data_IF_450719966432
#
_entry.id   IF_450719966432
#
_cell.length_a   1.000
_cell.length_b   1.000
_cell.length_c   1.000
_cell.angle_alpha   90.00
_cell.angle_beta   90.00
_cell.angle_gamma   90.00
#
_symmetry.space_group_name_H-M   'P 1'
#
loop_
_entity.id
_entity.type
_entity.pdbx_description
1 polymer ?
#
# COMPACT_ATOMS: atom_id res chain seq x y z
N UNK A 1 -21.62 -23.90 -13.39
CA UNK A 1 -22.21 -22.73 -12.56
C UNK A 1 -22.06 -21.98 -11.93
N UNK A 2 -21.37 -23.22 -11.24
CA UNK A 2 -20.43 -22.43 -9.58
C UNK A 2 -19.56 -21.52 -9.99
N UNK A 3 -18.47 -22.52 -10.40
CA UNK A 3 -17.15 -22.26 -10.28
C UNK A 3 -16.62 -20.66 -10.94
N UNK A 4 -17.56 -20.56 -12.53
CA UNK A 4 -17.58 -19.62 -13.13
C UNK A 4 -17.68 -18.44 -12.19
N UNK A 5 -18.84 -18.27 -11.85
CA UNK A 5 -19.14 -17.75 -10.90
C UNK A 5 -18.44 -16.99 -9.84
N UNK A 6 -17.34 -17.94 -8.96
CA UNK A 6 -16.32 -17.84 -7.83
C UNK A 6 -15.08 -17.05 -8.71
N UNK A 7 -14.81 -17.22 -10.09
CA UNK A 7 -13.71 -17.24 -10.82
C UNK A 7 -14.50 -15.33 -10.99
N UNK A 8 -15.56 -15.19 -11.54
CA UNK A 8 -15.78 -14.03 -11.62
C UNK A 8 -15.49 -12.95 -10.69
N UNK A 9 -16.19 -13.07 -9.49
CA UNK A 9 -15.94 -12.47 -7.99
C UNK A 9 -14.72 -12.33 -8.09
N UNK A 10 -13.73 -12.83 -7.81
CA UNK A 10 -12.35 -12.94 -7.41
C UNK A 10 -11.83 -11.54 -8.74
N UNK A 11 -12.01 -12.09 -9.81
CA UNK A 11 -11.36 -10.61 -10.88
C UNK A 11 -11.92 -9.97 -10.41
N UNK A 12 -13.20 -9.34 -10.28
CA UNK A 12 -14.16 -8.47 -9.99
C UNK A 12 -13.47 -7.73 -8.43
N UNK A 13 -13.07 -8.54 -7.16
CA UNK A 13 -12.76 -8.13 -6.50
C UNK A 13 -11.23 -7.55 -6.49
N UNK A 14 -10.23 -8.37 -7.32
CA UNK A 14 -8.85 -8.08 -7.69
C UNK A 14 -8.91 -6.43 -8.66
N UNK A 15 -10.04 -6.30 -9.40
CA UNK A 15 -9.87 -5.18 -10.32
C UNK A 15 -10.75 -3.62 -8.98
N UNK A 16 -11.60 -4.19 -8.05
CA UNK A 16 -11.74 -3.49 -7.22
C UNK A 16 -10.50 -2.77 -6.38
N UNK A 17 -9.63 -3.53 -6.16
CA UNK A 17 -8.45 -3.28 -5.07
C UNK A 17 -7.89 -2.10 -5.99
N UNK A 18 -7.24 -2.84 -7.16
CA UNK A 18 -7.07 -1.65 -7.99
C UNK A 18 -7.55 -0.51 -8.17
N UNK A 19 -8.77 -0.24 -8.19
CA UNK A 19 -9.35 1.15 -8.19
C UNK A 19 -9.21 1.92 -6.93
N UNK A 20 -8.93 0.97 -5.58
CA UNK A 20 -8.93 1.93 -4.35
C UNK A 20 -7.49 1.93 -4.51
N UNK A 21 -6.42 1.19 -5.34
CA UNK A 21 -5.01 1.67 -5.01
C UNK A 21 -4.76 3.10 -5.87
N UNK A 22 -5.59 3.18 -7.09
CA UNK A 22 -5.63 4.03 -7.76
C UNK A 22 -5.91 5.52 -7.10
N UNK A 23 -7.46 5.47 -6.72
CA UNK A 23 -7.88 6.81 -5.73
C UNK A 23 -6.69 6.76 -4.91
N UNK A 24 -6.63 6.36 -4.36
CA UNK A 24 -5.02 6.24 -3.08
C UNK A 24 -3.97 7.49 -3.52
N UNK A 25 -3.76 6.85 -4.80
CA UNK A 25 -2.44 7.56 -5.74
C UNK A 25 -3.19 8.69 -5.91
N UNK A 26 -4.35 9.14 -6.87
CA UNK A 26 -4.65 10.37 -6.59
C UNK A 26 -4.78 11.26 -5.59
N UNK A 27 -5.37 10.77 -4.22
CA UNK A 27 -5.84 11.39 -3.16
C UNK A 27 -4.37 12.18 -3.15
N UNK A 28 -3.08 11.03 -3.14
CA UNK A 28 -1.42 11.42 -2.70
C UNK A 28 -1.44 12.66 -3.47
N UNK A 29 -1.13 11.90 -5.10
CA UNK A 29 -0.24 13.27 -5.75
C UNK A 29 -1.35 14.69 -5.85
N UNK A 30 -2.61 14.85 -5.93
CA UNK A 30 -3.55 16.28 -6.07
C UNK A 30 -3.98 16.81 -5.06
N UNK A 31 -4.68 16.33 -3.83
CA UNK A 31 -4.94 16.19 -2.86
C UNK A 31 -4.47 16.94 -1.58
N UNK A 32 -3.85 15.90 -0.81
CA UNK A 32 -2.96 15.54 0.15
C UNK A 32 -1.33 15.91 0.20
N UNK A 33 -0.94 16.24 -0.72
CA UNK A 33 0.52 16.39 -0.99
C UNK A 33 1.12 18.21 -0.53
N UNK A 34 0.23 18.89 -0.03
CA UNK A 34 0.28 19.85 0.12
C UNK A 34 0.31 20.13 1.73
N UNK A 35 0.12 19.22 2.81
CA UNK A 35 -0.26 18.73 3.92
C UNK A 35 1.12 17.96 4.64
N UNK A 36 1.96 17.46 3.38
CA UNK A 36 2.70 16.67 3.65
C UNK A 36 4.12 17.16 4.16
N UNK A 37 5.24 16.46 4.41
CA UNK A 37 6.55 16.54 4.78
C UNK A 37 7.35 16.67 3.71
N UNK A 38 6.83 16.45 2.38
CA UNK A 38 7.71 16.45 0.96
C UNK A 38 7.38 17.33 0.08
N UNK A 39 6.41 18.22 0.95
CA UNK A 39 5.63 19.48 -0.16
C UNK A 39 7.04 20.75 0.16
N UNK A 40 6.67 21.20 -1.22
CA UNK A 40 7.85 22.53 -1.19
C UNK A 40 7.04 23.47 0.29
N UNK A 41 5.95 23.42 0.86
CA UNK A 41 5.61 23.95 2.00
C UNK A 41 6.14 23.86 3.24
N UNK A 42 6.16 25.34 3.58
CA UNK A 42 6.65 25.33 5.08
C UNK A 42 5.81 24.90 6.01
N UNK A 43 6.18 24.59 7.74
CA UNK A 43 5.39 23.94 8.09
C UNK A 43 4.24 24.60 8.66
N UNK A 44 4.19 26.15 8.86
CA UNK A 44 2.89 26.75 8.73
C UNK A 44 2.34 26.71 7.78
N UNK A 45 2.52 26.77 6.63
CA UNK A 45 1.36 26.50 5.32
C UNK A 45 0.74 25.44 5.50
N UNK A 46 1.82 24.17 5.62
CA UNK A 46 0.73 22.39 5.67
C UNK A 46 0.07 23.01 6.90
N UNK A 47 0.76 23.53 8.07
CA UNK A 47 -0.63 23.30 8.99
C UNK A 47 -1.89 24.13 8.58
N UNK A 48 -2.10 25.43 7.99
CA UNK A 48 -3.11 25.88 7.53
C UNK A 48 -3.39 24.88 6.17
N UNK A 49 -3.16 24.51 5.57
CA UNK A 49 -3.79 23.78 4.65
C UNK A 49 -4.66 22.44 5.20
N UNK A 50 -3.88 22.13 6.29
CA UNK A 50 -4.67 20.81 7.02
C UNK A 50 -5.86 21.44 7.47
N UNK A 51 -5.88 22.35 8.06
CA UNK A 51 -7.15 23.34 9.05
C UNK A 51 -8.36 23.18 7.80
N UNK A 52 -7.87 24.42 6.76
CA UNK A 52 -8.27 24.41 5.77
C UNK A 52 -9.31 23.23 5.02
N UNK A 53 -8.17 22.48 5.05
CA UNK A 53 -8.81 21.32 3.46
C UNK A 53 -9.09 19.69 4.74
N UNK A 54 -9.29 19.86 5.76
CA UNK A 54 -9.79 18.90 7.21
C UNK A 54 -10.40 17.71 6.10
N UNK A 55 -11.21 17.90 5.99
CA UNK A 55 -12.56 16.91 4.95
C UNK A 55 -11.76 16.04 4.26
N UNK A 56 -11.25 17.06 3.17
CA UNK A 56 -10.29 16.28 2.23
C UNK A 56 -9.09 15.96 2.33
N UNK A 57 -8.48 16.55 3.74
CA UNK A 57 -7.33 15.47 4.65
C UNK A 57 -8.08 13.92 4.71
N UNK A 58 -8.65 14.17 5.57
CA UNK A 58 -9.39 13.28 6.04
C UNK A 58 -9.64 12.04 5.41
N UNK A 59 -10.17 12.24 4.24
CA UNK A 59 -11.05 11.38 3.17
C UNK A 59 -9.87 11.09 2.03
N UNK A 60 -8.17 11.59 2.02
CA UNK A 60 -7.22 11.30 1.66
C UNK A 60 -7.47 10.24 2.49
N UNK A 61 -6.41 10.00 4.09
CA UNK A 61 -6.39 9.02 4.60
C UNK A 61 -7.32 7.80 4.79
N UNK A 62 -8.21 8.04 4.87
CA UNK A 62 -9.40 7.07 4.42
C UNK A 62 -8.91 6.18 3.26
N UNK A 63 -9.10 6.78 2.60
CA UNK A 63 -8.51 6.06 1.19
C UNK A 63 -6.94 5.40 1.39
N UNK A 64 -6.10 5.42 1.78
CA UNK A 64 -5.13 5.12 1.87
C UNK A 64 -4.96 3.84 3.27
N UNK A 65 -5.81 3.88 4.10
CA UNK A 65 -6.12 2.87 4.79
C UNK A 65 -7.04 1.98 4.07
N UNK A 66 -7.96 2.17 3.89
CA UNK A 66 -8.72 1.32 2.68
C UNK A 66 -7.61 0.49 1.29
N UNK A 67 -6.87 1.51 1.04
CA UNK A 67 -5.61 0.74 0.24
C UNK A 67 -4.83 0.16 0.55
N UNK A 68 -4.51 0.03 2.03
CA UNK A 68 -3.91 -0.77 3.03
C UNK A 68 -4.39 -2.23 3.33
N UNK A 69 -5.21 -2.23 3.48
CA UNK A 69 -6.63 -3.39 3.59
C UNK A 69 -7.25 -3.77 2.27
N UNK A 70 -6.66 -3.27 1.03
CA UNK A 70 -6.94 -3.67 -0.17
C UNK A 70 -5.60 -4.28 -0.84
N UNK A 71 -4.88 -4.19 -0.26
CA UNK A 71 -3.05 -4.84 -0.36
C UNK A 71 -3.46 -6.55 0.02
N UNK A 72 -3.42 -6.35 1.60
CA UNK A 72 -4.09 -7.68 1.80
C UNK A 72 -4.93 -8.86 1.69
N UNK A 73 -6.42 -8.10 1.12
CA UNK A 73 -7.40 -8.43 0.54
C UNK A 73 -6.88 -9.70 -1.05
N UNK A 74 -5.85 -8.37 -1.90
CA UNK A 74 -5.10 -8.85 -2.84
C UNK A 74 -4.40 -9.95 -2.69
N UNK A 75 -3.46 -10.14 -1.50
CA UNK A 75 -2.41 -11.11 -1.38
C UNK A 75 -3.78 -12.39 -1.10
N UNK A 76 -4.85 -12.12 0.14
CA UNK A 76 -5.15 -13.24 0.42
C UNK A 76 -5.52 -14.19 -0.40
N UNK A 77 -6.43 -13.24 -1.29
CA UNK A 77 -7.12 -14.11 -2.88
C UNK A 77 -5.65 -14.98 -3.83
N UNK A 78 -4.41 -14.30 -3.55
CA UNK A 78 -3.25 -15.01 -4.47
C UNK A 78 -2.87 -16.38 -3.60
N UNK A 79 -3.06 -16.18 -2.49
CA UNK A 79 -3.05 -17.16 -1.65
C UNK A 79 -3.01 -18.34 -2.43
N UNK A 80 -4.28 -18.48 -2.93
CA UNK A 80 -4.61 -20.31 -3.96
C UNK A 80 -4.09 -20.65 -4.68
N UNK A 81 -2.94 -19.48 -5.19
CA UNK A 81 -2.19 -20.01 -6.61
C UNK A 81 -0.79 -20.43 -5.84
N UNK A 82 -0.36 -20.22 -4.69
CA UNK A 82 1.10 -20.89 -3.91
C UNK A 82 0.28 -21.70 -3.15
N UNK A 83 2.06 -23.07 -3.36
CA UNK A 83 1.33 -24.12 -2.87
C UNK A 83 1.90 -24.01 -1.61
N UNK A 84 1.61 -24.93 -0.21
CA UNK A 84 1.54 -24.63 0.57
C UNK A 84 3.21 -24.92 1.16
N UNK A 85 2.90 -23.89 2.32
CA UNK A 85 4.74 -24.06 3.20
C UNK A 85 4.47 -22.92 4.39
N UNK A 86 5.48 -23.21 5.14
CA UNK A 86 5.68 -22.03 6.41
C UNK A 86 6.60 -20.77 5.68
N UNK A 87 6.48 -20.45 4.46
CA UNK A 87 6.87 -19.29 3.79
C UNK A 87 5.58 -18.62 3.04
N UNK A 88 4.85 -19.61 2.72
CA UNK A 88 3.26 -18.63 2.44
C UNK A 88 2.84 -18.04 3.44
N UNK A 89 2.83 -18.89 4.66
CA UNK A 89 2.05 -18.16 5.98
C UNK A 89 3.15 -17.09 6.29
N UNK A 90 4.29 -17.34 6.37
CA UNK A 90 5.14 -16.31 6.82
C UNK A 90 4.89 -14.96 5.97
N UNK A 91 5.17 -14.69 4.47
CA UNK A 91 4.67 -13.81 3.73
C UNK A 91 3.68 -13.21 3.97
N UNK A 92 2.57 -13.75 4.06
CA UNK A 92 0.91 -13.43 5.08
C UNK A 92 1.08 -12.56 5.58
N UNK A 93 1.18 -13.27 7.02
CA UNK A 93 1.67 -12.60 8.07
C UNK A 93 2.25 -11.19 8.08
N UNK A 94 3.71 -11.03 7.61
CA UNK A 94 4.47 -9.78 7.16
C UNK A 94 3.39 -8.85 6.72
N UNK A 95 2.30 -9.15 5.49
CA UNK A 95 1.38 -8.34 5.02
C UNK A 95 0.50 -7.77 6.42
N UNK A 96 0.08 -9.04 7.29
CA UNK A 96 -0.97 -8.11 7.60
C UNK A 96 -0.21 -7.44 9.06
N UNK A 97 1.46 -7.79 9.29
CA UNK A 97 1.73 -7.25 10.12
C UNK A 97 2.13 -5.51 10.05
N UNK A 98 2.75 -5.21 8.40
CA UNK A 98 2.43 -3.78 7.90
C UNK A 98 1.67 -3.44 8.09
N UNK A 99 0.56 -4.23 7.78
CA UNK A 99 -1.16 -3.39 7.96
C UNK A 99 -1.17 -2.35 9.39
N UNK A 100 -1.12 -2.87 10.42
CA UNK A 100 -0.98 -2.60 11.34
C UNK A 100 -0.45 -1.05 11.62
N UNK A 101 0.74 -1.06 11.77
CA UNK A 101 1.87 0.21 11.81
C UNK A 101 1.31 1.58 10.53
N UNK A 102 1.28 0.75 9.65
CA UNK A 102 0.24 1.39 8.23
C UNK A 102 -0.89 2.46 8.31
N UNK A 103 -1.98 1.84 9.04
CA UNK A 103 -3.05 2.44 9.46
C UNK A 103 -3.13 3.21 11.08
N UNK A 104 -1.88 2.65 11.81
CA UNK A 104 -1.67 3.53 12.90
C UNK A 104 -1.29 5.12 12.04
N UNK A 105 -0.32 5.01 11.55
CA UNK A 105 0.08 6.18 10.75
C UNK A 105 -1.08 6.91 10.27
N UNK A 106 -1.66 6.35 9.17
CA UNK A 106 -3.34 7.27 8.30
C UNK A 106 -3.82 7.52 9.49
N UNK A 107 -4.53 6.93 10.57
CA UNK A 107 -5.17 7.41 11.87
C UNK A 107 -4.38 8.58 12.37
N UNK A 108 -2.78 8.92 12.69
CA UNK A 108 -2.06 10.02 13.09
C UNK A 108 -1.84 10.94 11.96
N UNK A 109 -1.94 10.74 10.85
CA UNK A 109 -1.94 11.85 10.24
C UNK A 109 -3.66 12.72 9.90
N UNK A 110 -4.56 11.57 9.66
CA UNK A 110 -5.70 11.90 9.41
C UNK A 110 -6.64 12.69 10.52
N UNK A 111 -6.12 11.92 12.14
CA UNK A 111 -7.26 12.74 13.36
C UNK A 111 -6.35 13.53 14.12
N UNK A 112 -4.90 12.24 14.01
CA UNK A 112 -4.30 12.76 15.48
C UNK A 112 -3.23 14.39 15.51
N UNK A 113 -3.05 14.32 14.12
CA UNK A 113 -2.51 16.01 13.46
C UNK A 113 -3.57 16.45 13.94
N UNK A 114 -4.23 17.09 13.14
CA UNK A 114 -5.22 17.93 13.24
C UNK A 114 -5.60 18.47 14.57
N UNK A 115 -5.62 17.53 15.74
CA UNK A 115 -6.57 17.33 16.35
C UNK A 115 -5.15 18.45 17.33
N UNK A 116 -3.64 17.91 17.30
CA UNK A 116 -2.66 18.33 17.96
C UNK A 116 -2.35 19.63 17.76
N UNK A 117 -2.69 20.11 16.69
CA UNK A 117 -2.67 21.71 16.14
C UNK A 117 -3.76 22.07 16.58
N UNK A 118 -4.95 21.84 16.99
CA UNK A 118 -5.40 22.36 18.39
C UNK A 118 -5.70 23.05 19.33
N UNK A 119 -4.83 21.90 20.35
CA UNK A 119 -4.20 21.88 21.35
C UNK A 119 -3.25 22.48 21.77
N UNK A 120 -2.18 22.04 20.86
CA UNK A 120 -0.81 23.19 20.44
C UNK A 120 -0.17 23.73 19.63
N UNK A 121 -0.93 25.08 19.29
CA UNK A 121 -0.15 26.12 18.10
C UNK A 121 1.10 25.83 17.98
N UNK A 122 1.97 24.84 18.77
CA UNK A 122 3.21 25.35 18.61
C UNK A 122 4.44 24.78 17.68
N UNK A 123 3.49 23.99 16.67
CA UNK A 123 3.66 23.10 15.99
C UNK A 123 5.00 21.92 16.10
N UNK A 124 5.07 21.60 17.69
CA UNK A 124 6.70 20.62 17.42
C UNK A 124 5.67 19.47 17.83
N UNK A 125 4.35 19.31 18.63
CA UNK A 125 4.14 18.56 18.32
C UNK A 125 3.12 17.60 17.09
N UNK A 126 3.26 18.60 15.94
CA UNK A 126 2.66 18.20 14.70
C UNK A 126 4.22 17.57 13.82
N UNK A 127 5.07 18.13 14.39
CA UNK A 127 6.24 17.64 13.37
C UNK A 127 6.67 16.35 14.53
N UNK A 128 6.75 16.60 15.45
CA UNK A 128 6.89 15.06 15.97
C UNK A 128 6.09 13.71 15.56
N UNK A 129 4.33 13.97 15.73
CA UNK A 129 3.59 13.06 15.33
C UNK A 129 3.96 12.90 13.87
N UNK A 130 4.58 13.54 13.01
CA UNK A 130 4.66 13.43 11.17
C UNK A 130 6.14 12.61 11.20
N UNK A 131 6.71 13.00 11.52
CA UNK A 131 8.11 12.12 11.71
C UNK A 131 7.67 10.79 12.19
N UNK A 132 6.89 9.96 13.22
CA UNK A 132 6.92 9.41 13.80
C UNK A 132 5.50 8.67 13.02
N UNK A 133 4.89 9.67 12.17
CA UNK A 133 3.87 8.29 11.11
C UNK A 133 4.40 7.64 10.02
N UNK A 134 5.85 9.49 9.53
CA UNK A 134 6.27 8.51 8.21
C UNK A 134 6.99 7.05 8.56
N UNK A 135 8.05 7.24 10.05
CA UNK A 135 8.47 6.03 9.90
C UNK A 135 7.33 4.62 9.96
N UNK A 136 6.11 5.14 10.39
CA UNK A 136 5.38 4.16 10.10
C UNK A 136 4.73 3.34 9.96
N UNK A 137 4.43 4.26 8.72
CA UNK A 137 4.16 3.98 7.30
C UNK A 137 4.96 3.63 6.38
N UNK A 138 5.67 4.60 5.97
CA UNK A 138 7.13 4.62 5.01
C UNK A 138 8.54 2.77 5.21
N UNK A 139 8.51 3.13 6.49
CA UNK A 139 9.76 2.58 6.53
C UNK A 139 9.31 0.95 7.61
N UNK A 140 8.01 1.10 8.63
CA UNK A 140 7.41 0.13 9.28
C UNK A 140 6.42 -0.68 8.30
N UNK A 141 5.54 -0.28 7.74
CA UNK A 141 4.30 -0.89 7.63
C UNK A 141 5.05 -1.45 5.85
N UNK A 142 5.17 -0.56 5.09
CA UNK A 142 5.62 -1.06 3.80
C UNK A 142 6.97 -1.68 3.48
N UNK A 143 8.18 -1.54 4.46
CA UNK A 143 9.13 -2.96 4.72
C UNK A 143 8.46 -3.95 4.58
N UNK A 144 7.60 -4.11 6.02
CA UNK A 144 6.61 -5.49 6.15
C UNK A 144 5.93 -5.97 4.52
N UNK A 145 5.40 -4.67 4.38
CA UNK A 145 4.26 -5.42 3.00
C UNK A 145 5.38 -5.63 1.93
N UNK A 146 6.92 -4.76 1.52
CA UNK A 146 7.92 -5.39 0.41
C UNK A 146 7.98 -6.55 0.52
N UNK A 147 8.78 -7.22 2.15
CA UNK A 147 8.75 -8.23 2.13
C UNK A 147 8.14 -9.47 2.01
N UNK A 148 6.61 -9.07 2.46
CA UNK A 148 5.62 -10.59 2.51
C UNK A 148 5.33 -10.12 1.03
N UNK A 149 4.94 -9.43 0.10
CA UNK A 149 4.64 -9.36 -1.13
C UNK A 149 5.85 -10.12 -1.78
N UNK A 150 7.24 -9.56 -1.60
CA UNK A 150 8.04 -10.56 -2.33
C UNK A 150 8.40 -12.00 -1.88
N UNK A 151 7.79 -12.32 -0.78
CA UNK A 151 7.96 -13.65 -0.47
C UNK A 151 6.91 -14.57 -1.23
N UNK A 152 5.17 -13.61 -1.30
CA UNK A 152 4.29 -14.17 -1.94
C UNK A 152 4.35 -14.55 -3.72
N UNK A 153 5.07 -13.16 -3.94
CA UNK A 153 6.02 -13.08 -5.00
C UNK A 153 6.49 -14.69 -6.22
N UNK A 154 7.51 -14.73 -5.21
CA UNK A 154 8.75 -15.61 -5.38
C UNK A 154 7.54 -17.17 -5.10
N UNK A 155 6.71 -17.32 -3.94
CA UNK A 155 5.82 -18.41 -4.05
C UNK A 155 5.21 -18.63 -4.87
N UNK A 156 4.81 -17.85 -5.84
CA UNK A 156 4.00 -18.23 -7.48
C UNK A 156 4.91 -18.89 -8.42
N UNK A 157 6.25 -18.61 -8.20
CA UNK A 157 7.65 -19.70 -9.12
C UNK A 157 7.10 -20.82 -8.99
N UNK A 158 7.10 -21.32 -8.00
CA UNK A 158 6.88 -23.06 -7.40
C UNK A 158 5.03 -23.24 -8.17
N UNK A 159 4.59 -22.28 -8.66
CA UNK A 159 3.38 -23.09 -9.20
C UNK A 159 3.72 -23.14 -10.73
N UNK A 160 4.04 -24.43 -11.22
CA UNK A 160 4.58 -24.14 -12.91
C UNK A 160 3.31 -23.87 -13.95
N UNK A 161 2.16 -23.79 -13.10
CA UNK A 161 0.93 -23.73 -14.49
C UNK A 161 1.08 -22.43 -14.58
N UNK A 162 2.05 -21.11 -13.93
CA UNK A 162 1.98 -19.74 -14.01
C UNK A 162 3.07 -19.18 -14.76
N UNK A 163 2.96 -18.39 -15.60
CA UNK A 163 3.93 -17.63 -16.51
C UNK A 163 4.70 -16.42 -16.07
N UNK A 164 5.77 -17.23 -16.08
CA UNK A 164 7.11 -16.46 -15.26
C UNK A 164 7.24 -15.04 -15.65
N UNK A 165 6.77 -14.31 -16.87
CA UNK A 165 6.35 -13.47 -16.99
C UNK A 165 5.66 -12.24 -16.34
N UNK A 166 4.63 -12.93 -16.21
CA UNK A 166 3.82 -12.25 -15.02
C UNK A 166 4.20 -12.22 -13.60
N UNK A 167 5.08 -12.71 -13.54
CA UNK A 167 5.63 -13.02 -12.25
C UNK A 167 6.82 -12.19 -11.70
N UNK A 168 7.74 -12.45 -12.58
CA UNK A 168 9.00 -11.24 -12.99
C UNK A 168 8.11 -9.57 -12.76
N UNK A 169 7.16 -10.06 -13.58
CA UNK A 169 6.78 -8.22 -13.79
C UNK A 169 6.08 -7.81 -12.61
N UNK A 170 6.12 -8.43 -11.62
CA UNK A 170 5.57 -7.95 -9.84
C UNK A 170 6.66 -7.48 -9.64
N UNK A 171 7.89 -8.29 -9.35
CA UNK A 171 9.34 -7.69 -8.66
C UNK A 171 9.69 -6.61 -8.54
N UNK A 172 9.59 -5.51 -8.90
CA UNK A 172 9.82 -4.39 -9.19
C UNK A 172 9.17 -3.13 -8.21
N UNK A 173 7.86 -3.49 -8.15
CA UNK A 173 7.06 -2.86 -6.64
C UNK A 173 7.67 -3.08 -5.98
N UNK A 174 8.30 -4.49 -5.05
CA UNK A 174 8.63 -4.51 -3.83
C UNK A 174 10.38 -4.03 -3.64
N UNK A 175 10.84 -3.96 -5.03
CA UNK A 175 12.27 -2.97 -4.83
C UNK A 175 12.08 -1.58 -4.32
N UNK A 176 10.93 -1.14 -5.04
CA UNK A 176 10.77 0.33 -4.59
C UNK A 176 9.96 0.91 -3.40
N UNK A 177 9.62 -0.81 -3.10
CA UNK A 177 8.76 -0.61 -1.56
C UNK A 177 10.11 -0.64 -0.68
N UNK A 178 11.05 -1.27 -0.93
CA UNK A 178 12.18 -1.77 -0.28
C UNK A 178 12.75 -0.04 -0.26
N UNK A 179 12.98 0.57 -1.44
CA UNK A 179 13.57 1.64 -1.62
C UNK A 179 13.08 2.49 -0.62
N UNK A 180 11.28 3.14 -0.70
CA UNK A 180 10.86 3.57 0.39
C UNK A 180 11.59 3.45 1.44
N UNK A 181 11.49 2.30 2.37
CA UNK A 181 11.77 2.09 3.15
C UNK A 181 13.09 2.81 3.80
N UNK A 182 13.91 2.12 2.75
CA UNK A 182 15.17 2.94 2.57
C UNK A 182 15.50 4.54 2.82
N UNK A 183 14.03 5.17 1.81
CA UNK A 183 14.27 6.67 2.04
C UNK A 183 13.52 7.10 3.24
N UNK A 184 12.97 6.53 3.78
CA UNK A 184 12.23 7.18 5.22
C UNK A 184 13.24 6.69 6.20
N UNK A 185 13.61 5.53 6.63
CA UNK A 185 14.79 5.74 7.63
C UNK A 185 16.27 6.82 7.14
N UNK A 186 16.45 7.06 6.21
CA UNK A 186 17.15 8.53 5.74
C UNK A 186 16.86 9.62 5.93
N UNK A 187 15.46 9.74 5.95
CA UNK A 187 14.76 11.21 6.05
C UNK A 187 14.85 11.53 4.34
N UNK A 188 14.53 10.75 3.46
CA UNK A 188 14.89 11.42 2.27
C UNK A 188 13.36 11.65 1.74
N UNK A 189 12.40 12.80 2.37
CA UNK A 189 11.56 12.81 1.29
C UNK A 189 10.74 12.78 0.03
N UNK A 190 12.06 13.13 -0.57
CA UNK A 190 11.87 13.16 -2.41
C UNK A 190 12.33 11.90 -2.84
N UNK A 191 13.18 11.41 -2.37
CA UNK A 191 13.37 10.03 -2.54
C UNK A 191 12.37 8.80 -1.93
N UNK A 192 11.29 9.19 -1.23
CA UNK A 192 10.30 8.69 -0.83
C UNK A 192 8.97 8.84 -1.09
N UNK A 193 9.36 10.17 -1.62
CA UNK A 193 7.86 10.53 -2.92
C UNK A 193 7.76 9.49 -3.89
N UNK A 194 9.02 9.34 -4.80
CA UNK A 194 9.54 9.10 -5.92
C UNK A 194 9.13 7.26 -5.85
N UNK A 195 9.59 6.93 -4.64
CA UNK A 195 9.31 5.19 -4.55
C UNK A 195 8.30 5.07 -4.05
N UNK A 196 7.13 5.69 -3.14
CA UNK A 196 6.20 5.30 -3.25
C UNK A 196 5.09 5.37 -4.33
N UNK A 197 5.19 6.47 -5.58
CA UNK A 197 4.44 6.59 -6.50
C UNK A 197 5.22 5.30 -7.35
N UNK A 198 6.64 5.08 -7.61
CA UNK A 198 6.65 4.12 -8.48
C UNK A 198 5.92 2.57 -8.13
N UNK A 199 6.53 2.32 -6.56
CA UNK A 199 6.04 1.05 -6.08
C UNK A 199 4.30 0.76 -6.37
N UNK A 200 3.43 1.99 -6.31
CA UNK A 200 2.41 1.76 -6.28
C UNK A 200 1.63 1.83 -7.68
N UNK A 201 1.96 2.76 -8.30
CA UNK A 201 1.99 2.12 -9.90
C UNK A 201 2.47 1.20 -10.52
N UNK A 202 3.29 0.43 -10.03
CA UNK A 202 4.03 -0.81 -10.48
C UNK A 202 3.15 -1.97 -10.09
N UNK A 203 2.67 -1.51 -8.58
CA UNK A 203 1.80 -2.63 -7.83
C UNK A 203 0.56 -2.75 -9.06
N UNK A 204 -0.12 -1.04 -8.80
CA UNK A 204 -1.25 -1.45 -9.52
C UNK A 204 -1.78 -1.91 -11.03
N UNK A 205 -0.72 -1.62 -11.66
CA UNK A 205 -0.67 -2.04 -12.90
C UNK A 205 -0.34 -3.58 -13.01
N UNK A 206 0.61 -4.23 -11.82
CA UNK A 206 0.74 -5.89 -12.03
C UNK A 206 -0.61 -6.77 -11.65
N UNK A 207 -1.46 -6.07 -10.16
CA UNK A 207 -2.35 -6.43 -9.90
C UNK A 207 -3.79 -6.52 -10.55
N UNK A 208 -3.41 -5.60 -11.68
CA UNK A 208 -4.65 -5.65 -12.51
C UNK A 208 -4.14 -6.65 -13.53
N UNK A 209 -2.87 -6.70 -14.02
CA UNK A 209 -2.84 -8.12 -14.72
C UNK A 209 -3.46 -9.34 -14.64
N UNK A 210 -2.76 -9.30 -12.89
CA UNK A 210 -3.23 -10.89 -12.58
C UNK A 210 -4.79 -10.30 -12.09
N UNK A 211 -5.68 -9.98 -12.27
CA UNK A 211 -6.46 -9.97 -12.23
C UNK A 211 -7.55 -10.72 -13.26
N UNK A 212 -7.00 -9.98 -14.23
CA UNK A 212 -7.36 -10.28 -15.94
C UNK A 212 -7.20 -11.70 -16.23
N UNK A 213 -5.80 -12.09 -15.70
CA UNK A 213 -5.23 -13.25 -16.01
C UNK A 213 -5.66 -14.25 -15.24
N UNK A 214 -4.98 -13.88 -14.53
CA UNK A 214 -4.70 -15.50 -13.30
C UNK A 214 -6.11 -15.93 -12.30
N UNK A 215 -6.84 -14.79 -11.92
CA UNK A 215 -8.15 -14.23 -11.11
C UNK A 215 -9.69 -14.97 -12.26
N UNK A 216 -9.22 -14.83 -13.29
CA UNK A 216 -10.28 -14.78 -14.92
C UNK A 216 -9.97 -16.27 -14.66
N UNK A 217 -8.87 -17.17 -14.67
CA UNK A 217 -9.19 -17.88 -15.72
C UNK A 217 -8.53 -19.49 -14.20
N UNK A 218 -8.64 -18.92 -13.50
CA UNK A 218 -8.61 -19.83 -11.43
C UNK A 218 -8.31 -21.22 -11.90
N UNK A 219 -9.28 -21.47 -12.78
CA UNK A 219 -9.46 -23.42 -13.38
C UNK A 219 -8.20 -23.89 -13.45
N UNK A 220 -7.39 -23.02 -14.24
CA UNK A 220 -6.02 -23.66 -14.65
C UNK A 220 -5.18 -23.41 -14.35
N UNK A 221 -4.75 -22.82 -12.91
CA UNK A 221 -3.49 -22.58 -12.38
C UNK A 221 -3.83 -22.98 -10.44
N UNK A 222 -5.08 -23.26 -10.26
CA UNK A 222 -4.99 -23.74 -9.17
C UNK A 222 -4.34 -25.49 -8.55
N UNK A 223 -3.65 -25.25 -7.71
CA UNK A 223 -3.17 -26.16 -7.29
C UNK A 223 -3.70 -27.13 -6.54
N UNK A 224 -4.26 -28.36 -7.24
CA UNK A 224 -4.30 -29.44 -6.32
C UNK A 224 -4.08 -30.09 -5.26
#
# INVERSE_FOLDING_TARGET
MLKILLEKKRMLTGLFVVLIMALACYQMAFVITPGLLNSENSLQERQAFIVNHLSDWQFGWICWIVAALSLLTFFSLLLKFIPESSTKTLGFLLIGLGTLPDITAEIIFGWVIPESIRIDPTLVSMQTLEILAFYLTGFLGNGFYSLGGLILTIGLLKNKHIDRSLIIAGLPAWIFGFGLSYACITQSFFLAAICTGLAMVWSSIWFFIVSLTLFRHEHVYEIS
#
